data_IF_747015560046
#
_entry.id   IF_747015560046
#
_cell.length_a   1.000
_cell.length_b   1.000
_cell.length_c   1.000
_cell.angle_alpha   90.00
_cell.angle_beta   90.00
_cell.angle_gamma   90.00
#
_symmetry.space_group_name_H-M   'P 1'
#
loop_
_entity.id
_entity.type
_entity.pdbx_description
1 polymer ?
#
# COMPACT_ATOMS: atom_id res chain seq x y z
N UNK A 1 16.03 8.56 8.15
CA UNK A 1 14.62 8.53 7.14
C UNK A 1 15.25 6.73 6.72
N UNK A 2 14.43 5.86 6.85
CA UNK A 2 15.06 4.15 6.21
C UNK A 2 14.92 4.62 4.58
N UNK A 3 16.00 4.54 4.35
CA UNK A 3 15.93 4.12 2.80
C UNK A 3 15.27 2.24 2.54
N UNK A 4 13.89 2.71 2.19
CA UNK A 4 13.51 1.19 1.62
C UNK A 4 14.01 0.84 0.21
N UNK A 5 15.06 0.30 0.34
CA UNK A 5 15.50 -0.24 -1.16
C UNK A 5 15.07 -1.04 -1.86
N UNK A 6 14.17 -0.52 -2.42
CA UNK A 6 13.13 -1.60 -2.87
C UNK A 6 13.54 -2.46 -4.28
N UNK A 7 12.83 -4.03 -3.66
CA UNK A 7 12.63 -4.27 -4.60
C UNK A 7 11.26 -4.04 -5.34
N UNK A 8 11.81 -3.65 -6.61
CA UNK A 8 10.71 -2.95 -7.40
C UNK A 8 9.86 -3.84 -8.07
N UNK A 9 8.16 -3.69 -7.38
CA UNK A 9 7.13 -5.25 -7.82
C UNK A 9 7.43 -5.41 -9.14
N UNK A 10 7.71 -6.74 -9.94
CA UNK A 10 7.84 -6.71 -11.18
C UNK A 10 6.29 -6.48 -11.81
N UNK A 11 6.90 -6.46 -13.22
CA UNK A 11 5.57 -5.80 -14.09
C UNK A 11 4.26 -6.78 -13.88
N UNK A 12 3.35 -5.78 -13.56
CA UNK A 12 1.93 -6.41 -12.93
C UNK A 12 1.42 -6.88 -11.90
N UNK A 13 2.89 -6.72 -10.74
CA UNK A 13 2.30 -7.21 -9.12
C UNK A 13 1.28 -6.48 -8.48
N UNK A 14 1.17 -5.27 -8.92
CA UNK A 14 0.14 -4.92 -8.15
C UNK A 14 -1.45 -4.85 -8.86
N UNK A 15 -2.23 -4.87 -8.37
CA UNK A 15 -3.70 -6.07 -9.46
C UNK A 15 -4.83 -4.64 -9.36
N UNK A 16 -5.00 -4.34 -8.27
CA UNK A 16 -5.89 -2.78 -8.15
C UNK A 16 -5.26 -2.49 -6.99
N UNK A 17 -5.45 -1.27 -6.52
CA UNK A 17 -5.85 -0.09 -5.97
C UNK A 17 -6.83 0.57 -5.80
N UNK A 18 -7.47 0.65 -4.87
CA UNK A 18 -8.74 1.71 -4.26
C UNK A 18 -7.99 2.63 -3.16
N UNK A 19 -8.17 3.72 -3.32
CA UNK A 19 -7.61 4.72 -2.43
C UNK A 19 -9.16 5.85 -1.91
N UNK A 20 -9.14 6.11 -0.57
CA UNK A 20 -10.27 7.03 0.27
C UNK A 20 -9.61 8.16 0.57
N UNK A 21 -10.60 8.90 0.71
CA UNK A 21 -9.94 10.02 1.74
C UNK A 21 -11.09 10.28 2.88
N UNK A 22 -10.91 9.42 3.96
CA UNK A 22 -11.46 9.89 5.06
C UNK A 22 -11.91 11.11 5.75
N UNK A 23 -10.72 11.60 5.75
CA UNK A 23 -10.55 13.02 6.00
C UNK A 23 -9.39 13.50 5.42
N UNK A 24 -9.74 15.27 5.48
CA UNK A 24 -8.38 15.70 4.58
C UNK A 24 -6.39 15.31 5.44
N UNK A 25 -5.93 14.90 4.36
CA UNK A 25 -4.39 14.85 4.26
C UNK A 25 -4.63 13.20 5.00
N UNK A 26 -5.81 12.25 4.92
CA UNK A 26 -5.70 11.02 5.57
C UNK A 26 -5.93 10.29 3.87
N UNK A 27 -5.50 9.42 3.72
CA UNK A 27 -5.47 7.89 2.42
C UNK A 27 -5.77 6.94 3.03
N UNK A 28 -7.04 6.35 2.70
CA UNK A 28 -6.72 4.74 3.05
C UNK A 28 -6.93 3.88 1.79
N UNK A 29 -5.66 3.11 2.01
CA UNK A 29 -5.41 2.51 0.73
C UNK A 29 -5.77 0.96 0.88
N UNK A 30 -6.47 0.46 -0.05
CA UNK A 30 -6.58 -0.84 -0.43
C UNK A 30 -6.09 -1.71 -1.52
N UNK A 31 -5.18 -2.35 -1.49
CA UNK A 31 -3.75 -2.68 -2.81
C UNK A 31 -4.16 -4.45 -2.78
N UNK A 32 -4.87 -4.78 -4.01
CA UNK A 32 -4.43 -6.43 -4.30
C UNK A 32 -3.06 -6.51 -4.59
N UNK A 33 -2.19 -7.75 -4.68
CA UNK A 33 -1.16 -7.45 -4.85
C UNK A 33 -1.04 -9.16 -5.31
N UNK A 34 -0.21 -9.64 -6.98
CA UNK A 34 0.51 -10.97 -7.00
C UNK A 34 2.12 -10.93 -6.81
N UNK A 35 2.57 -11.64 -5.84
CA UNK A 35 3.93 -12.49 -5.78
C UNK A 35 4.00 -13.68 -6.92
N UNK A 36 4.48 -14.10 -8.16
CA UNK A 36 4.41 -15.47 -8.27
C UNK A 36 2.72 -15.90 -8.53
N UNK A 37 2.56 -16.99 -8.14
CA UNK A 37 1.79 -17.40 -8.09
C UNK A 37 -0.04 -17.08 -7.24
N UNK A 38 1.17 -16.46 -6.06
CA UNK A 38 0.46 -16.09 -4.53
C UNK A 38 -0.02 -14.89 -4.49
N UNK A 39 -1.79 -14.46 -4.42
CA UNK A 39 -2.11 -12.96 -3.95
C UNK A 39 -1.93 -12.49 -3.11
N UNK A 40 -2.63 -11.26 -2.72
CA UNK A 40 -2.22 -10.98 -1.34
C UNK A 40 -2.94 -9.23 -1.24
N UNK A 41 -3.63 -9.04 -0.25
CA UNK A 41 -4.45 -7.76 -0.18
C UNK A 41 -3.62 -6.85 0.83
N UNK A 42 -3.23 -6.05 0.71
CA UNK A 42 -2.90 -4.92 1.67
C UNK A 42 -3.80 -3.95 2.22
N UNK A 43 -4.11 -3.43 3.46
CA UNK A 43 -4.83 -2.34 3.56
C UNK A 43 -3.77 -1.58 4.66
N UNK A 44 -3.57 -0.20 3.87
CA UNK A 44 -3.01 0.97 4.10
C UNK A 44 -3.04 1.86 4.76
N UNK A 45 -3.00 2.55 5.92
CA UNK A 45 -3.09 4.40 5.97
C UNK A 45 -1.95 5.07 5.83
N UNK A 46 -2.68 6.27 5.26
CA UNK A 46 -1.30 7.16 5.18
C UNK A 46 -1.63 9.00 5.40
N UNK A 47 -0.93 9.25 5.96
CA UNK A 47 -1.26 10.45 6.81
C UNK A 47 -0.39 11.33 5.87
N UNK A 48 -0.58 12.45 5.45
CA UNK A 48 0.17 13.92 4.55
C UNK A 48 0.71 14.47 5.88
N UNK A 49 2.03 14.46 5.98
CA UNK A 49 2.91 15.09 6.86
C UNK A 49 4.25 15.93 6.50
N UNK A 50 4.35 17.43 6.54
CA UNK A 50 5.28 18.20 5.49
C UNK A 50 5.34 17.95 4.47
N UNK A 51 4.06 17.75 3.16
CA UNK A 51 4.35 17.69 2.04
C UNK A 51 4.32 16.53 1.52
N UNK A 52 4.46 15.39 2.73
CA UNK A 52 4.70 13.69 1.84
C UNK A 52 4.08 12.79 2.59
N UNK A 53 3.40 11.58 1.65
CA UNK A 53 2.39 10.73 2.26
C UNK A 53 3.70 9.89 2.89
N UNK A 54 3.10 9.53 4.11
CA UNK A 54 3.27 8.65 5.41
C UNK A 54 2.64 7.96 5.56
N UNK A 55 3.32 6.12 5.40
CA UNK A 55 2.08 5.31 5.76
C UNK A 55 2.25 5.08 7.59
N UNK A 56 1.12 5.12 7.83
CA UNK A 56 1.23 5.11 9.39
C UNK A 56 0.46 4.08 10.17
N UNK A 57 -0.26 3.50 9.42
CA UNK A 57 -0.26 1.89 9.36
C UNK A 57 -0.58 0.95 8.39
N UNK A 58 -0.03 -0.41 8.29
CA UNK A 58 -0.16 -1.22 7.33
C UNK A 58 -0.88 -2.43 7.80
N UNK A 59 -1.84 -3.51 7.60
CA UNK A 59 -2.07 -4.50 7.25
C UNK A 59 -1.97 -5.58 6.55
N UNK A 60 -1.82 -6.73 6.31
CA UNK A 60 -1.54 -7.80 5.27
C UNK A 60 -2.64 -8.83 5.72
N UNK A 61 -3.61 -9.32 4.44
CA UNK A 61 -3.76 -10.39 4.74
C UNK A 61 -3.33 -11.50 3.60
N UNK A 62 -3.05 -12.40 3.93
CA UNK A 62 -2.20 -13.62 3.58
C UNK A 62 -3.29 -14.24 2.15
N UNK A 63 -3.01 -14.27 1.05
CA UNK A 63 -3.68 -15.11 0.42
C UNK A 63 -3.49 -16.39 0.66
N UNK A 64 -4.53 -17.39 0.87
CA UNK A 64 -4.61 -19.21 1.29
C UNK A 64 -3.81 -19.89 -0.39
#
# INVERSE_FOLDING_TARGET
>A
QPRVSGLRPGPGAVRSVHVQEPAPGVAEVCATVRRGSRAGAFALRLEHVDGAWCCTAVAGLPSS
#
